data_IF_949277984700
#
_entry.id   IF_949277984700
#
_cell.length_a   1.000
_cell.length_b   1.000
_cell.length_c   1.000
_cell.angle_alpha   90.00
_cell.angle_beta   90.00
_cell.angle_gamma   90.00
#
_symmetry.space_group_name_H-M   'P 1'
#
loop_
_entity.id
_entity.type
_entity.pdbx_description
1 polymer ?
#
# COMPACT_ATOMS: atom_id res chain seq x y z
N UNK A 1 -1.85 -4.99 -16.97
CA UNK A 1 -0.68 -3.74 -17.31
C UNK A 1 0.79 -4.42 -16.68
N UNK A 2 0.85 -4.71 -15.39
CA UNK A 2 2.43 -5.14 -15.29
C UNK A 2 2.22 -6.72 -15.36
N UNK A 3 1.81 -7.74 -15.44
CA UNK A 3 1.18 -9.01 -15.77
C UNK A 3 1.75 -9.40 -17.24
N UNK A 4 1.06 -8.56 -18.33
CA UNK A 4 1.31 -8.10 -19.51
C UNK A 4 2.93 -7.82 -19.87
N UNK A 5 3.19 -6.94 -19.19
CA UNK A 5 4.77 -6.64 -19.54
C UNK A 5 5.26 -7.36 -19.32
N UNK A 6 5.21 -8.47 -18.42
CA UNK A 6 6.46 -9.13 -17.24
C UNK A 6 6.48 -10.44 -18.01
N UNK A 7 5.40 -10.79 -18.79
CA UNK A 7 6.06 -12.00 -20.03
C UNK A 7 6.72 -11.44 -20.88
N UNK A 8 7.09 -10.16 -21.30
CA UNK A 8 8.20 -9.84 -22.26
C UNK A 8 9.24 -9.25 -21.58
N UNK A 9 9.61 -9.31 -20.12
CA UNK A 9 10.78 -9.40 -19.81
C UNK A 9 10.69 -7.67 -19.65
N UNK A 10 9.70 -6.93 -19.28
CA UNK A 10 9.53 -5.31 -19.90
C UNK A 10 9.41 -4.30 -18.07
N UNK A 11 9.26 -3.59 -17.93
CA UNK A 11 9.16 -2.53 -16.32
C UNK A 11 7.88 -1.91 -17.66
N UNK A 12 6.09 -1.52 -16.98
CA UNK A 12 5.82 -0.96 -17.84
C UNK A 12 5.69 0.21 -17.72
N UNK A 13 6.24 1.40 -18.74
CA UNK A 13 6.34 2.84 -18.84
C UNK A 13 6.38 3.82 -18.28
N UNK A 14 4.31 3.53 -18.24
CA UNK A 14 3.50 3.99 -17.03
C UNK A 14 3.11 3.78 -15.46
N UNK A 15 4.33 3.01 -15.49
CA UNK A 15 4.28 2.46 -13.67
C UNK A 15 5.76 2.24 -13.29
N UNK A 16 5.94 3.25 -11.95
CA UNK A 16 7.55 3.43 -11.43
C UNK A 16 7.77 1.64 -11.02
N UNK A 17 9.01 1.89 -11.50
CA UNK A 17 9.62 0.50 -10.93
C UNK A 17 9.90 0.27 -9.67
N UNK A 18 9.87 -1.04 -8.68
CA UNK A 18 10.41 -1.54 -7.69
C UNK A 18 12.20 -1.08 -7.63
N UNK A 19 12.40 -0.60 -6.99
CA UNK A 19 13.46 0.17 -6.44
C UNK A 19 14.63 -0.87 -5.84
N UNK A 20 13.64 -1.85 -4.99
CA UNK A 20 14.14 -2.64 -4.18
C UNK A 20 14.44 -2.15 -2.60
N UNK A 21 15.35 -2.73 -1.77
CA UNK A 21 15.25 -2.02 -0.32
C UNK A 21 16.04 -0.46 -0.65
N UNK A 22 15.34 0.40 0.78
CA UNK A 22 16.23 1.87 0.53
C UNK A 22 17.55 1.92 0.88
N UNK A 23 18.26 2.49 0.09
CA UNK A 23 19.91 1.96 0.21
C UNK A 23 20.33 3.49 -0.13
N UNK A 24 21.45 4.33 0.31
CA UNK A 24 21.76 5.26 0.35
C UNK A 24 21.67 6.13 -1.08
N UNK A 25 21.95 5.72 -1.76
CA UNK A 25 21.65 6.12 -2.85
C UNK A 25 20.15 5.19 -3.77
N UNK A 26 19.35 6.09 -4.18
CA UNK A 26 18.34 5.05 -4.40
C UNK A 26 17.13 5.42 -5.72
N UNK A 27 18.01 4.52 -6.61
CA UNK A 27 17.24 4.98 -7.61
C UNK A 27 15.69 5.23 -7.85
N UNK A 28 15.37 5.71 -8.93
CA UNK A 28 13.88 6.18 -9.35
C UNK A 28 12.99 4.98 -9.24
N UNK A 29 12.05 5.01 -8.38
CA UNK A 29 11.23 3.43 -8.33
C UNK A 29 10.54 3.84 -6.85
N UNK A 30 9.77 2.45 -6.56
CA UNK A 30 9.44 2.19 -5.11
C UNK A 30 10.20 1.86 -4.48
N UNK A 31 10.57 2.37 -3.22
CA UNK A 31 11.20 1.90 -2.33
C UNK A 31 11.26 0.21 -1.54
N UNK A 32 10.60 -0.67 -2.37
CA UNK A 32 9.91 -1.95 -1.91
C UNK A 32 10.80 -2.97 -3.31
N UNK A 33 10.88 -4.41 -2.96
CA UNK A 33 10.99 -5.02 -3.91
C UNK A 33 9.83 -5.74 -4.12
N UNK A 34 10.29 -6.46 -5.62
CA UNK A 34 8.60 -7.18 -6.25
C UNK A 34 8.46 -8.41 -5.56
N UNK A 35 9.25 -9.04 -5.27
CA UNK A 35 9.11 -10.70 -4.60
C UNK A 35 8.56 -9.75 -3.22
N UNK A 36 8.79 -9.19 -2.37
CA UNK A 36 7.87 -8.78 -1.15
C UNK A 36 6.45 -8.74 -1.72
N UNK A 37 6.37 -7.41 -2.75
CA UNK A 37 5.10 -7.01 -3.12
C UNK A 37 4.16 -8.23 -3.11
N UNK A 38 4.64 -9.15 -4.14
CA UNK A 38 3.81 -10.63 -4.55
C UNK A 38 3.70 -11.56 -3.39
N UNK A 39 4.33 -11.01 -2.38
CA UNK A 39 4.24 -12.20 -1.61
C UNK A 39 2.87 -11.27 -0.57
N UNK A 40 3.16 -10.07 -0.01
CA UNK A 40 1.99 -9.20 0.28
C UNK A 40 0.82 -9.73 -0.21
N UNK A 41 0.59 -9.46 -1.46
CA UNK A 41 -0.68 -9.22 -2.09
C UNK A 41 -1.25 -11.16 -1.86
N UNK A 42 -0.49 -12.12 -2.12
CA UNK A 42 -0.45 -13.72 -2.03
C UNK A 42 -1.57 -13.22 -0.45
N UNK A 43 -0.43 -13.40 1.17
CA UNK A 43 -0.68 -13.95 2.15
C UNK A 43 -2.27 -13.10 2.32
N UNK A 44 -2.06 -11.55 1.55
CA UNK A 44 -3.10 -10.68 2.19
C UNK A 44 -4.58 -11.57 1.48
N UNK A 45 -4.59 -11.95 0.30
CA UNK A 45 -5.64 -12.75 -0.32
C UNK A 45 -6.11 -13.87 0.67
N UNK A 46 -5.20 -14.34 1.11
CA UNK A 46 -5.24 -15.71 1.60
C UNK A 46 -6.41 -15.46 3.44
N UNK A 47 -5.45 -13.84 4.08
CA UNK A 47 -6.78 -13.38 5.18
C UNK A 47 -7.95 -12.98 4.78
N UNK A 48 -8.43 -12.87 3.90
CA UNK A 48 -9.15 -12.26 3.08
C UNK A 48 -10.27 -13.37 3.53
N UNK A 49 -9.85 -14.44 2.92
CA UNK A 49 -10.99 -15.53 2.51
C UNK A 49 -10.99 -16.25 3.44
N UNK A 50 -11.60 -16.13 5.26
CA UNK A 50 -11.48 -16.80 5.72
C UNK A 50 -12.94 -18.05 5.83
N UNK A 51 -12.35 -19.04 6.48
CA UNK A 51 -13.16 -20.32 6.03
C UNK A 51 -12.95 -21.10 4.86
N UNK A 52 -11.92 -20.67 3.80
CA UNK A 52 -11.88 -21.52 2.86
C UNK A 52 -10.02 -22.16 3.27
N UNK A 53 -9.84 -23.03 2.47
CA UNK A 53 -8.71 -23.92 2.22
C UNK A 53 -7.36 -22.89 2.02
N UNK A 54 -6.58 -22.80 2.96
CA UNK A 54 -5.39 -21.99 2.77
C UNK A 54 -5.46 -20.55 3.05
N UNK A 55 -6.52 -20.47 3.84
CA UNK A 55 -6.59 -19.54 4.69
C UNK A 55 -5.66 -19.30 5.73
N UNK A 56 -4.84 -18.24 6.22
CA UNK A 56 -3.80 -17.91 7.19
C UNK A 56 -4.22 -16.52 8.20
N UNK A 57 -4.06 -16.90 9.15
CA UNK A 57 -4.52 -15.30 10.12
C UNK A 57 -3.54 -13.88 10.02
N UNK A 58 -4.05 -12.80 9.84
CA UNK A 58 -3.94 -11.92 9.54
C UNK A 58 -2.22 -11.13 10.05
N UNK A 59 -2.23 -11.91 11.50
CA UNK A 59 -1.12 -11.80 12.59
C UNK A 59 0.39 -12.42 11.65
N UNK A 60 0.18 -13.15 10.74
CA UNK A 60 1.12 -14.42 9.93
C UNK A 60 1.81 -13.19 8.48
N UNK A 61 1.87 -11.98 8.64
CA UNK A 61 2.22 -11.03 8.18
C UNK A 61 3.51 -10.42 8.40
N UNK A 62 4.62 -10.71 8.28
CA UNK A 62 5.74 -10.42 8.42
C UNK A 62 6.11 -9.01 8.07
N UNK A 63 5.58 -8.82 6.65
CA UNK A 63 5.89 -7.86 5.90
C UNK A 63 4.82 -6.66 6.59
N UNK A 64 4.65 -7.19 7.31
CA UNK A 64 3.74 -5.50 7.63
C UNK A 64 4.32 -4.55 9.10
N UNK A 65 5.57 -5.46 9.46
CA UNK A 65 6.47 -4.28 10.59
C UNK A 65 6.62 -3.93 9.42
N UNK A 66 7.23 -4.04 8.31
CA UNK A 66 8.39 -3.24 7.57
C UNK A 66 7.47 -1.81 6.84
N UNK A 67 6.48 -1.67 6.99
CA UNK A 67 5.39 -1.13 6.36
C UNK A 67 4.49 -0.02 7.90
N UNK A 68 5.24 -0.51 9.06
CA UNK A 68 4.66 -0.06 10.07
C UNK A 68 2.80 0.36 10.24
N UNK A 69 2.49 -0.74 10.01
CA UNK A 69 0.44 -0.83 9.51
C UNK A 69 0.24 -2.88 10.52
N UNK A 70 -0.49 -2.03 11.69
CA UNK A 70 -0.70 -3.42 12.32
C UNK A 70 -1.97 -4.08 11.18
N UNK A 71 -1.83 -5.77 11.53
CA UNK A 71 -2.46 -6.29 11.06
C UNK A 71 -4.56 -6.13 11.06
N UNK A 72 -4.93 -5.93 11.50
CA UNK A 72 -6.41 -5.39 11.67
C UNK A 72 -6.33 -4.20 10.55
N UNK A 73 -5.49 -2.94 10.86
CA UNK A 73 -5.52 -1.91 10.24
C UNK A 73 -5.13 -2.42 8.48
N UNK A 74 -4.16 -2.89 8.18
CA UNK A 74 -4.25 -3.56 6.94
C UNK A 74 -5.62 -4.49 6.64
N UNK A 75 -5.75 -5.22 7.05
CA UNK A 75 -7.17 -6.00 6.63
C UNK A 75 -8.44 -5.15 6.44
N UNK A 76 -8.24 -4.16 7.14
CA UNK A 76 -9.35 -3.25 6.73
C UNK A 76 -9.44 -2.58 5.82
N UNK A 77 -8.16 -1.49 5.44
CA UNK A 77 -7.45 -1.03 4.04
C UNK A 77 -7.57 -1.45 3.04
N UNK A 78 -7.30 -3.40 2.87
CA UNK A 78 -6.83 -4.10 1.89
C UNK A 78 -8.85 -4.46 1.80
N UNK A 79 -9.45 -4.62 2.62
CA UNK A 79 -10.82 -4.63 2.23
C UNK A 79 -12.18 -3.43 2.10
N UNK A 80 -11.71 -2.19 2.84
CA UNK A 80 -12.60 -1.16 2.81
C UNK A 80 -12.14 0.08 2.51
N UNK A 81 -10.67 0.06 1.57
CA UNK A 81 -10.56 1.32 1.24
C UNK A 81 -11.31 2.46 0.58
N UNK A 82 -12.05 2.24 -0.20
CA UNK A 82 -12.78 3.21 -0.67
C UNK A 82 -13.94 3.69 0.07
N UNK A 83 -14.34 2.53 0.95
CA UNK A 83 -15.48 3.20 1.95
C UNK A 83 -15.09 4.05 3.42
N UNK A 84 -13.81 4.04 3.74
CA UNK A 84 -12.75 4.46 4.73
C UNK A 84 -12.68 5.77 3.93
N UNK A 85 -11.85 5.75 2.42
CA UNK A 85 -11.74 7.34 2.25
C UNK A 85 -12.16 7.57 0.81
N UNK A 86 -12.49 8.98 1.06
CA UNK A 86 -13.23 9.59 -0.05
C UNK A 86 -12.83 10.65 -0.52
N UNK A 87 -11.01 10.56 -0.68
CA UNK A 87 -10.30 11.58 -1.63
C UNK A 87 -8.85 11.08 -1.11
N UNK A 88 -7.81 12.37 -0.81
CA UNK A 88 -6.78 11.90 -0.70
C UNK A 88 -5.92 11.18 0.54
N UNK A 89 -5.29 10.31 0.41
CA UNK A 89 -4.78 9.65 1.43
C UNK A 89 -3.55 9.44 1.65
N UNK A 90 -2.61 9.79 2.56
CA UNK A 90 -1.12 9.73 2.82
C UNK A 90 -1.13 10.38 4.65
N UNK A 91 0.32 10.42 4.52
CA UNK A 91 1.03 11.93 5.35
C UNK A 91 0.26 12.39 5.46
N UNK A 92 -0.40 13.18 6.57
CA UNK A 92 -1.13 14.59 7.09
C UNK A 92 -0.02 15.70 6.61
N UNK A 93 1.51 15.78 6.90
CA UNK A 93 1.90 16.60 5.95
C UNK A 93 1.63 16.85 4.26
N UNK A 94 1.33 15.87 4.42
CA UNK A 94 1.40 15.43 2.27
C UNK A 94 -0.05 15.73 2.05
N UNK A 95 -0.91 15.38 3.11
CA UNK A 95 -1.94 15.80 2.67
C UNK A 95 -2.42 17.36 2.94
N UNK A 96 -1.90 18.21 4.03
CA UNK A 96 -2.02 19.48 3.99
C UNK A 96 -1.33 20.45 2.69
N UNK A 97 -0.47 20.09 2.25
CA UNK A 97 0.62 20.05 1.43
C UNK A 97 -0.48 20.10 -0.55
N UNK A 98 -1.45 18.89 -0.40
CA UNK A 98 -2.16 18.54 -1.48
C UNK A 98 -3.04 19.61 -1.34
N UNK A 99 -4.34 20.19 -0.08
CA UNK A 99 -5.05 21.20 -0.05
C UNK A 99 -4.88 22.14 -0.09
N UNK A 100 -3.44 22.47 0.56
CA UNK A 100 -3.19 24.08 -0.12
C UNK A 100 -2.80 23.94 -1.83
N UNK A 101 -1.94 23.27 -2.28
CA UNK A 101 -2.08 23.28 -3.84
C UNK A 101 -3.19 23.60 -4.31
N UNK A 102 -4.43 22.73 -3.92
CA UNK A 102 -5.56 22.88 -4.44
C UNK A 102 -6.81 23.63 -4.30
N UNK A 103 -5.74 24.30 -2.97
CA UNK A 103 -6.91 25.93 -2.57
C UNK A 103 -8.41 25.39 -1.70
N UNK A 104 -8.07 24.22 -1.28
CA UNK A 104 -9.31 23.34 -0.62
C UNK A 104 -9.11 23.85 0.63
N UNK A 105 -10.45 24.07 1.24
CA UNK A 105 -10.41 24.42 2.90
C UNK A 105 -10.39 22.97 4.18
N UNK A 106 -10.95 22.33 3.29
CA UNK A 106 -10.80 21.31 4.61
C UNK A 106 -10.16 19.88 3.95
N UNK A 107 -9.72 19.58 5.29
CA UNK A 107 -8.70 18.59 4.76
C UNK A 107 -9.30 17.57 5.51
N UNK A 108 -9.99 16.73 3.80
CA UNK A 108 -11.02 15.78 4.42
C UNK A 108 -9.87 14.05 4.58
N UNK A 109 -10.06 13.11 5.39
CA UNK A 109 -9.23 12.33 5.44
C UNK A 109 -8.30 11.92 6.16
N UNK A 110 -8.04 12.54 6.84
CA UNK A 110 -6.24 13.13 8.13
C UNK A 110 -6.81 12.49 9.05
N UNK A 111 -7.91 12.03 9.78
CA UNK A 111 -7.90 11.38 10.67
C UNK A 111 -7.88 9.93 10.78
N UNK A 112 -8.85 9.39 9.14
CA UNK A 112 -8.73 8.28 9.25
C UNK A 112 -6.96 7.82 8.45
N UNK A 113 -5.95 8.59 8.20
CA UNK A 113 -5.10 7.96 7.61
C UNK A 113 -4.06 8.32 8.95
N UNK A 114 -4.14 8.83 9.70
CA UNK A 114 -3.84 8.40 11.18
C UNK A 114 -4.28 7.59 11.92
N UNK A 115 -5.31 7.45 11.98
CA UNK A 115 -5.67 6.13 12.52
C UNK A 115 -5.25 4.62 12.00
N UNK A 116 -5.16 5.00 10.70
CA UNK A 116 -5.03 3.05 10.10
C UNK A 116 -3.40 3.08 9.06
N UNK A 117 -2.84 4.14 8.82
CA UNK A 117 -1.75 4.32 8.29
C UNK A 117 -0.19 4.25 9.46
N UNK A 118 -0.56 4.63 10.55
CA UNK A 118 0.24 4.54 11.52
C UNK A 118 -0.12 3.46 12.37
#
# INVERSE_FOLDING_TARGET
KRIENATEGKQPKKLLRFAGMPRQIMPKGLPFELKSYLELVELTGRCIREGKRGYIESTHLPLLERVNISPENWLKLTTQFTRVFHGAVGRTTSQESYCEHLSRKRRSNVSNSEKLLA
#
